data_IF_815766667626
#
_entry.id   IF_815766667626
#
_cell.length_a   1.000
_cell.length_b   1.000
_cell.length_c   1.000
_cell.angle_alpha   90.00
_cell.angle_beta   90.00
_cell.angle_gamma   90.00
#
_symmetry.space_group_name_H-M   'P 1'
#
loop_
_entity.id
_entity.type
_entity.pdbx_description
1 polymer ?
#
# COMPACT_ATOMS: atom_id res chain seq x y z
N UNK A 1 26.08 -54.09 18.11
CA UNK A 1 25.45 -53.98 18.98
C UNK A 1 23.88 -53.32 18.56
N UNK A 2 22.94 -53.87 18.83
CA UNK A 2 21.45 -54.22 18.22
C UNK A 2 20.62 -52.61 18.00
N UNK A 3 20.21 -52.44 16.59
CA UNK A 3 19.22 -51.62 16.43
C UNK A 3 17.46 -51.45 16.83
N UNK A 4 16.47 -50.54 16.33
CA UNK A 4 15.32 -50.58 16.91
C UNK A 4 15.30 -49.42 16.02
N UNK A 5 14.15 -49.54 14.97
CA UNK A 5 13.02 -49.26 14.72
C UNK A 5 11.79 -49.23 15.61
N UNK A 6 11.50 -48.19 14.60
CA UNK A 6 9.77 -48.20 14.34
C UNK A 6 8.70 -46.90 13.80
N UNK A 7 8.39 -47.61 12.44
CA UNK A 7 7.49 -46.70 11.71
C UNK A 7 5.91 -46.70 12.31
N UNK A 8 5.25 -46.22 12.49
CA UNK A 8 3.92 -45.79 13.68
C UNK A 8 3.41 -44.98 12.63
N UNK A 9 2.01 -45.80 12.22
CA UNK A 9 1.18 -45.28 11.64
C UNK A 9 0.35 -44.22 12.18
N UNK A 10 -0.27 -43.25 11.91
CA UNK A 10 -1.89 -42.76 12.02
C UNK A 10 -2.36 -42.10 10.88
N UNK A 11 -3.86 -42.10 9.60
CA UNK A 11 -4.40 -42.44 10.17
C UNK A 11 -5.42 -41.83 10.52
N UNK A 12 -6.24 -41.02 10.03
CA UNK A 12 -7.67 -41.04 10.44
C UNK A 12 -8.07 -39.42 10.76
N UNK A 13 -8.29 -38.00 9.69
CA UNK A 13 -9.74 -37.74 9.84
C UNK A 13 -9.83 -37.03 8.52
N UNK A 14 -11.00 -37.60 8.09
CA UNK A 14 -12.36 -37.05 8.49
C UNK A 14 -12.84 -35.27 8.02
N UNK A 15 -13.57 -35.01 6.84
CA UNK A 15 -14.61 -33.75 6.96
C UNK A 15 -13.90 -32.70 7.08
N UNK A 16 -14.46 -31.77 6.26
CA UNK A 16 -14.64 -30.54 6.17
C UNK A 16 -13.93 -29.53 5.21
N UNK A 17 -14.21 -28.85 4.01
CA UNK A 17 -15.14 -28.91 3.87
C UNK A 17 -15.75 -28.11 2.04
N UNK A 18 -15.99 -27.86 0.91
CA UNK A 18 -16.57 -27.35 0.11
C UNK A 18 -17.53 -26.90 0.51
N UNK A 19 -17.38 -25.41 0.53
CA UNK A 19 -18.22 -24.46 1.19
C UNK A 19 -18.47 -22.74 0.90
N UNK A 20 -19.04 -22.39 -0.28
CA UNK A 20 -19.25 -21.27 -0.55
C UNK A 20 -19.82 -20.02 0.62
N UNK A 21 -19.42 -19.06 0.81
CA UNK A 21 -20.02 -18.02 1.24
C UNK A 21 -18.77 -17.39 2.27
N UNK A 22 -18.29 -15.71 1.84
CA UNK A 22 -19.07 -14.34 1.43
C UNK A 22 -19.19 -13.92 2.64
N UNK A 23 -18.34 -12.67 2.81
CA UNK A 23 -18.27 -11.62 3.71
C UNK A 23 -17.10 -11.20 4.60
N UNK A 24 -16.13 -10.72 4.04
CA UNK A 24 -15.26 -9.62 5.52
C UNK A 24 -13.82 -9.70 4.64
N UNK A 25 -12.97 -8.87 3.86
CA UNK A 25 -12.01 -8.12 3.53
C UNK A 25 -11.52 -8.47 1.95
N UNK A 26 -12.11 -7.71 1.47
CA UNK A 26 -11.49 -7.44 -0.32
C UNK A 26 -10.21 -6.55 0.35
N UNK A 27 -9.22 -7.36 0.36
CA UNK A 27 -8.14 -6.72 0.34
C UNK A 27 -7.55 -6.29 -1.09
N UNK A 28 -8.08 -4.31 -1.33
CA UNK A 28 -8.37 -4.12 -1.99
C UNK A 28 -7.29 -3.93 -2.78
N UNK A 29 -6.80 -4.48 -3.90
CA UNK A 29 -6.09 -5.19 -4.80
C UNK A 29 -6.25 -3.53 -5.81
N UNK A 30 -7.10 -2.65 -5.73
CA UNK A 30 -7.65 -1.76 -6.73
C UNK A 30 -6.61 -0.40 -6.45
N UNK A 31 -6.64 0.61 -7.38
CA UNK A 31 -5.90 1.83 -6.78
C UNK A 31 -6.31 2.17 -5.53
N UNK A 32 -5.39 2.63 -4.77
CA UNK A 32 -5.37 3.33 -3.19
C UNK A 32 -6.03 4.91 -3.84
N UNK A 33 -7.67 5.37 -3.43
CA UNK A 33 -7.56 6.48 -3.37
C UNK A 33 -7.51 7.61 -2.97
N UNK A 34 -6.92 8.62 -3.01
CA UNK A 34 -6.58 9.28 -2.12
C UNK A 34 -7.25 10.60 -2.72
N UNK A 35 -8.16 11.75 -1.30
CA UNK A 35 -8.35 13.38 -1.52
C UNK A 35 -7.42 13.84 -0.83
N UNK A 36 -6.90 14.91 -1.59
CA UNK A 36 -5.45 15.49 -1.44
C UNK A 36 -6.34 16.64 -1.33
N UNK A 37 -7.16 17.89 -0.01
CA UNK A 37 -7.84 18.80 0.07
C UNK A 37 -7.96 19.53 -1.35
N UNK A 38 -7.87 20.64 -1.95
CA UNK A 38 -8.12 21.57 -2.78
C UNK A 38 -7.31 20.46 -3.84
N UNK A 39 -6.32 19.97 -4.05
CA UNK A 39 -5.81 19.56 -5.28
C UNK A 39 -6.38 18.21 -5.84
N UNK A 40 -7.20 17.73 -4.77
CA UNK A 40 -8.71 16.91 -5.49
C UNK A 40 -8.03 15.26 -5.21
N UNK A 41 -8.16 14.53 -6.16
CA UNK A 41 -8.35 13.08 -6.22
C UNK A 41 -7.41 12.54 -7.24
N UNK A 42 -6.35 11.87 -5.59
CA UNK A 42 -5.13 10.92 -6.57
C UNK A 42 -5.57 9.65 -6.29
N UNK A 43 -5.00 8.82 -7.54
CA UNK A 43 -5.21 7.22 -7.82
C UNK A 43 -3.67 6.43 -7.55
N UNK A 44 -3.39 6.17 -6.51
CA UNK A 44 -2.12 4.92 -6.43
C UNK A 44 -2.45 4.00 -7.07
N UNK A 45 -1.63 4.00 -8.71
CA UNK A 45 -1.78 2.52 -9.23
C UNK A 45 -0.62 1.41 -9.14
N UNK A 46 -0.96 0.37 -9.27
CA UNK A 46 0.61 -0.37 -9.82
C UNK A 46 1.39 -0.17 -8.53
N UNK A 47 0.90 -0.45 -7.37
CA UNK A 47 1.86 -0.59 -5.78
C UNK A 47 2.76 0.65 -6.14
N UNK A 48 2.22 1.65 -6.37
CA UNK A 48 2.64 2.81 -6.38
C UNK A 48 4.04 3.41 -7.52
N UNK A 49 3.86 2.73 -8.35
CA UNK A 49 4.65 2.71 -9.54
C UNK A 49 3.93 3.83 -10.45
N UNK A 50 2.47 4.49 -10.26
CA UNK A 50 2.23 5.55 -11.01
C UNK A 50 0.92 6.14 -9.92
N UNK A 51 1.28 7.56 -9.99
CA UNK A 51 -0.14 7.84 -9.97
C UNK A 51 -0.97 8.74 -11.40
N UNK A 52 -2.46 8.36 -10.98
CA UNK A 52 -3.55 9.74 -11.34
C UNK A 52 -3.56 10.71 -10.80
N UNK A 53 -3.65 11.56 -11.65
CA UNK A 53 -3.75 13.43 -11.59
C UNK A 53 -5.31 13.25 -11.43
N UNK A 54 -5.15 14.28 -10.78
CA UNK A 54 -7.02 15.36 -10.56
C UNK A 54 -7.43 15.07 -12.19
N UNK A 55 -6.47 15.65 -13.20
CA UNK A 55 -6.88 16.21 -14.54
C UNK A 55 -6.60 14.89 -15.81
N UNK A 56 -6.67 13.42 -14.78
CA UNK A 56 -7.05 12.33 -15.62
C UNK A 56 -5.71 12.13 -16.08
N UNK A 57 -4.60 13.04 -15.86
CA UNK A 57 -3.47 12.27 -16.48
C UNK A 57 -2.29 11.37 -15.50
N UNK A 58 -1.59 10.41 -16.28
CA UNK A 58 -0.76 9.51 -14.90
C UNK A 58 0.54 9.77 -15.34
N UNK A 59 1.28 9.94 -14.43
CA UNK A 59 2.57 10.35 -14.14
C UNK A 59 3.46 8.74 -13.26
N UNK A 60 4.35 9.05 -13.59
CA UNK A 60 5.09 7.58 -13.25
C UNK A 60 6.19 7.82 -12.56
N UNK A 61 6.35 6.78 -11.60
CA UNK A 61 7.33 6.42 -10.07
C UNK A 61 8.87 6.62 -10.53
N UNK A 62 9.58 7.41 -10.41
CA UNK A 62 11.25 7.63 -10.62
C UNK A 62 11.54 6.65 -9.49
N UNK A 63 11.04 6.45 -8.28
CA UNK A 63 11.67 5.96 -7.31
C UNK A 63 11.23 5.99 -5.85
N UNK A 64 11.43 5.24 -4.92
CA UNK A 64 11.58 6.06 -3.53
C UNK A 64 12.57 5.90 -2.33
N UNK A 65 12.52 7.08 -1.63
CA UNK A 65 13.25 6.71 -0.73
C UNK A 65 12.71 6.99 0.61
N UNK A 66 13.52 7.14 1.89
CA UNK A 66 12.78 7.50 3.54
C UNK A 66 13.41 8.72 3.57
N UNK A 67 12.36 9.83 3.88
CA UNK A 67 13.15 11.16 4.10
C UNK A 67 11.96 11.52 5.93
N UNK A 68 12.97 11.95 6.73
CA UNK A 68 12.56 12.30 7.79
C UNK A 68 12.06 13.99 8.06
N UNK A 69 11.13 14.20 8.69
CA UNK A 69 10.39 15.63 8.42
C UNK A 69 11.35 16.31 9.33
N UNK A 70 11.01 17.39 10.09
CA UNK A 70 11.66 18.41 11.09
C UNK A 70 11.24 17.83 12.35
N UNK A 71 10.28 16.99 12.62
CA UNK A 71 9.76 16.79 14.21
C UNK A 71 10.54 15.25 14.40
N UNK A 72 11.27 14.93 13.21
CA UNK A 72 11.87 13.33 13.16
C UNK A 72 11.37 12.26 12.25
N UNK A 73 10.09 12.33 11.88
CA UNK A 73 9.05 11.02 11.63
C UNK A 73 9.84 11.42 10.10
N UNK A 74 9.92 9.39 10.02
CA UNK A 74 10.63 8.90 8.61
C UNK A 74 8.97 8.77 7.91
N UNK A 75 9.13 9.21 6.55
CA UNK A 75 8.12 8.84 5.89
C UNK A 75 9.10 8.50 4.53
N UNK A 76 8.05 7.53 3.99
CA UNK A 76 8.36 6.74 2.34
C UNK A 76 8.18 8.19 1.81
N UNK A 77 9.15 8.47 1.18
CA UNK A 77 8.90 9.39 -0.10
C UNK A 77 8.64 9.19 -1.43
N UNK A 78 7.85 9.04 -2.44
CA UNK A 78 7.91 8.41 -3.74
C UNK A 78 7.88 9.64 -4.39
N UNK A 79 9.23 9.77 -5.48
CA UNK A 79 8.53 10.86 -6.44
C UNK A 79 8.68 10.69 -7.58
N UNK A 80 7.75 11.39 -8.71
CA UNK A 80 7.44 11.09 -9.98
C UNK A 80 7.95 12.13 -10.76
N UNK A 81 7.23 11.32 -11.79
CA UNK A 81 7.99 11.79 -13.48
C UNK A 81 7.77 13.56 -13.56
N UNK A 82 6.91 14.02 -13.16
CA UNK A 82 6.40 15.71 -12.84
C UNK A 82 6.78 16.55 -12.18
N UNK A 83 7.59 15.92 -11.18
CA UNK A 83 8.19 16.32 -10.43
C UNK A 83 7.47 16.44 -9.05
N UNK A 84 6.49 15.54 -9.18
CA UNK A 84 5.45 15.86 -7.41
C UNK A 84 5.81 14.52 -6.99
N UNK A 85 5.75 14.72 -5.69
CA UNK A 85 6.39 13.87 -4.66
C UNK A 85 5.01 13.27 -3.80
N UNK A 86 4.81 11.92 -3.31
CA UNK A 86 3.77 11.37 -2.40
C UNK A 86 4.61 10.89 -1.20
N UNK A 87 4.23 11.35 0.12
CA UNK A 87 5.10 10.94 1.19
C UNK A 87 3.63 10.11 1.53
N UNK A 88 4.25 8.95 2.51
CA UNK A 88 3.20 7.80 3.34
C UNK A 88 4.14 8.24 4.91
N UNK A 89 3.42 8.73 5.92
CA UNK A 89 3.50 8.63 7.17
C UNK A 89 3.49 6.44 7.77
N UNK A 90 4.57 6.45 8.13
CA UNK A 90 4.50 5.49 9.15
C UNK A 90 3.59 5.01 10.41
N UNK A 91 3.15 4.01 10.20
CA UNK A 91 1.74 4.29 11.34
C UNK A 91 0.28 2.92 11.08
N UNK A 92 0.19 2.49 11.65
CA UNK A 92 -1.17 1.80 11.77
C UNK A 92 -2.44 2.19 10.62
N UNK A 93 -2.74 3.44 10.85
CA UNK A 93 -3.25 4.16 9.79
C UNK A 93 -2.44 5.71 8.88
N UNK A 94 -1.36 4.91 8.32
CA UNK A 94 -0.74 5.98 7.41
C UNK A 94 -1.06 6.72 6.96
N UNK A 95 -1.11 8.36 7.29
CA UNK A 95 -1.48 9.62 6.60
C UNK A 95 -0.52 9.74 5.45
N UNK A 96 -1.00 10.26 4.35
CA UNK A 96 -0.58 10.81 3.37
C UNK A 96 -0.38 11.86 3.37
N UNK A 97 0.40 12.22 2.15
CA UNK A 97 0.97 13.81 2.11
C UNK A 97 1.49 14.00 0.72
N UNK A 98 1.00 15.05 -0.20
CA UNK A 98 1.20 14.94 -1.21
C UNK A 98 1.80 16.30 -1.83
N UNK A 99 2.68 16.57 -2.37
CA UNK A 99 3.67 17.90 -2.99
C UNK A 99 3.43 17.94 -4.23
N UNK A 100 2.80 18.37 -5.59
CA UNK A 100 3.00 18.98 -6.30
C UNK A 100 3.69 19.58 -6.86
N UNK A 101 4.04 19.23 -8.05
CA UNK A 101 5.37 19.96 -8.77
C UNK A 101 5.41 21.23 -8.37
N UNK A 102 4.15 22.08 -8.55
CA UNK A 102 4.05 23.31 -8.41
C UNK A 102 3.14 23.62 -7.10
N UNK A 103 3.53 24.22 -6.42
CA UNK A 103 2.71 24.55 -4.99
C UNK A 103 3.29 24.08 -3.71
N UNK A 104 2.15 23.90 -2.61
CA UNK A 104 2.57 24.10 -1.33
C UNK A 104 2.00 22.13 -1.03
N UNK A 105 2.73 21.54 -0.29
CA UNK A 105 2.24 20.07 0.23
C UNK A 105 0.83 20.05 0.59
N UNK A 106 0.26 19.37 0.87
CA UNK A 106 -1.01 18.77 1.32
C UNK A 106 -1.22 17.77 1.65
N UNK A 107 -1.84 17.88 2.61
CA UNK A 107 -2.61 16.28 3.65
C UNK A 107 -3.35 15.69 2.63
N UNK A 108 -3.37 14.14 2.53
CA UNK A 108 -4.19 13.54 1.80
C UNK A 108 -5.03 12.35 2.77
N UNK A 109 -5.99 12.30 2.30
CA UNK A 109 -7.11 11.28 3.47
C UNK A 109 -7.21 10.30 2.63
N UNK A 110 -7.12 8.57 2.74
CA UNK A 110 -7.50 7.43 2.15
C UNK A 110 -9.45 7.78 1.85
N UNK A 111 -9.42 7.54 0.75
CA UNK A 111 -11.15 7.33 0.44
C UNK A 111 -11.81 6.13 0.01
#
# INVERSE_FOLDING_TARGET
MKPAVLPALLVLSLLGGCGDSSTDGKAASGPLALHCGDFGKLEVIDGFASLKLPDGSSVQSLGGDVRSLADGQALSAISYSDGSVLYRQAGDTPGYLYTPAKGQRQACETR
#
